data_IF_226120816167
#
_entry.id   IF_226120816167
#
_cell.length_a   1.000
_cell.length_b   1.000
_cell.length_c   1.000
_cell.angle_alpha   90.00
_cell.angle_beta   90.00
_cell.angle_gamma   90.00
#
_symmetry.space_group_name_H-M   'P 1'
#
loop_
_entity.id
_entity.type
_entity.pdbx_description
1 polymer ?
#
# COMPACT_ATOMS: atom_id res chain seq x y z
N UNK A 1 -2.49 0.67 24.25
CA UNK A 1 -3.31 -0.62 24.49
C UNK A 1 -3.31 -1.00 23.09
N UNK A 2 -2.46 -2.68 22.34
CA UNK A 2 -2.67 -2.95 20.76
C UNK A 2 -4.80 -2.88 20.59
N UNK A 3 -5.03 -2.67 19.92
CA UNK A 3 -6.16 -3.27 19.10
C UNK A 3 -6.55 -4.00 19.04
N UNK A 4 -7.65 -4.82 19.06
CA UNK A 4 -8.17 -6.27 18.65
C UNK A 4 -7.61 -6.50 17.46
N UNK A 5 -8.05 -5.44 16.18
CA UNK A 5 -7.45 -5.80 14.45
C UNK A 5 -6.19 -6.00 14.54
N UNK A 6 -5.46 -4.93 15.23
CA UNK A 6 -4.05 -5.36 15.40
C UNK A 6 -2.61 -6.57 15.97
N UNK A 7 -3.96 -7.03 17.06
CA UNK A 7 -3.27 -8.59 16.71
C UNK A 7 -3.49 -10.30 16.49
N UNK A 8 -4.76 -9.60 15.81
CA UNK A 8 -4.99 -10.33 14.52
C UNK A 8 -3.83 -10.97 13.22
N UNK A 9 -3.51 -9.13 13.24
CA UNK A 9 -2.40 -9.44 12.23
C UNK A 9 -1.38 -9.54 12.22
N UNK A 10 -1.06 -9.39 13.52
CA UNK A 10 -0.29 -10.05 13.92
C UNK A 10 0.32 -11.59 14.28
N UNK A 11 -0.87 -12.24 14.47
CA UNK A 11 -0.93 -13.53 14.70
C UNK A 11 -0.33 -14.48 13.41
N UNK A 12 -1.06 -13.40 12.40
CA UNK A 12 -1.02 -14.22 10.63
C UNK A 12 0.83 -13.69 10.04
N UNK A 13 1.11 -12.47 10.43
CA UNK A 13 2.54 -12.37 10.06
C UNK A 13 3.79 -13.37 10.30
N UNK A 14 3.75 -14.34 9.52
CA UNK A 14 5.11 -14.67 9.11
C UNK A 14 5.65 -14.77 7.41
N UNK A 15 6.33 -15.09 7.53
CA UNK A 15 6.74 -15.56 5.75
C UNK A 15 6.15 -16.62 5.00
N UNK A 16 5.30 -17.66 5.84
CA UNK A 16 4.92 -18.70 5.00
C UNK A 16 3.33 -18.49 4.80
N UNK A 17 3.09 -16.98 5.72
CA UNK A 17 1.73 -16.18 5.04
C UNK A 17 2.10 -15.39 4.38
N UNK A 18 3.18 -15.02 4.09
CA UNK A 18 3.72 -13.71 2.87
C UNK A 18 3.74 -14.56 1.83
N UNK A 19 4.32 -15.89 1.47
CA UNK A 19 4.66 -16.53 0.49
C UNK A 19 3.45 -16.73 0.23
N UNK A 20 2.89 -17.59 0.67
CA UNK A 20 1.21 -17.94 0.21
C UNK A 20 0.37 -17.43 -0.45
N UNK A 21 0.28 -16.15 0.20
CA UNK A 21 -0.06 -14.59 -0.53
C UNK A 21 0.74 -14.07 -2.15
N UNK A 22 1.95 -14.44 -1.69
CA UNK A 22 2.72 -14.26 -2.82
C UNK A 22 2.52 -15.20 -4.26
N UNK A 23 2.20 -15.94 -3.52
CA UNK A 23 1.78 -17.39 -4.44
C UNK A 23 0.80 -16.97 -5.34
N UNK A 24 -0.36 -16.74 -4.42
CA UNK A 24 -1.79 -16.20 -4.79
C UNK A 24 -1.88 -14.98 -5.95
N UNK A 25 -1.10 -14.03 -5.61
CA UNK A 25 -0.68 -12.80 -6.08
C UNK A 25 -0.12 -13.54 -7.87
N UNK A 26 0.93 -13.92 -7.59
CA UNK A 26 1.57 -14.50 -9.15
C UNK A 26 0.11 -15.47 -9.83
N UNK A 27 -0.77 -16.31 -9.12
CA UNK A 27 -1.64 -16.75 -9.70
C UNK A 27 -2.45 -15.85 -10.19
N UNK A 28 -2.87 -14.90 -9.62
CA UNK A 28 -3.86 -13.88 -10.17
C UNK A 28 -3.46 -13.09 -11.58
N UNK A 29 -2.07 -12.91 -11.60
CA UNK A 29 -1.40 -12.09 -12.07
C UNK A 29 -0.70 -12.95 -13.67
N UNK A 30 -0.77 -14.25 -13.06
CA UNK A 30 -0.28 -15.13 -14.64
C UNK A 30 -1.07 -15.94 -14.87
N UNK A 31 -2.49 -16.36 -14.44
CA UNK A 31 -3.19 -17.14 -14.84
C UNK A 31 -4.50 -16.31 -14.93
N UNK A 32 -5.19 -15.66 -14.02
CA UNK A 32 -6.40 -14.86 -13.63
C UNK A 32 -6.84 -14.36 -14.27
N UNK A 33 -5.76 -12.78 -14.38
CA UNK A 33 -6.03 -11.70 -14.93
C UNK A 33 -5.78 -12.03 -16.74
N UNK A 34 -4.64 -12.74 -17.39
CA UNK A 34 -4.41 -12.84 -18.51
C UNK A 34 -6.18 -13.90 -19.22
N UNK A 35 -6.65 -14.61 -18.20
CA UNK A 35 -7.79 -15.54 -18.74
C UNK A 35 -8.81 -14.86 -18.72
N UNK A 36 -9.06 -13.60 -18.19
CA UNK A 36 -9.93 -12.80 -18.09
C UNK A 36 -9.65 -11.57 -19.19
N UNK A 37 -8.93 -11.29 -19.58
CA UNK A 37 -8.72 -10.63 -21.13
C UNK A 37 -8.79 -11.24 -22.09
N UNK A 38 -9.20 -10.37 -23.41
CA UNK A 38 -9.35 -11.60 -24.32
C UNK A 38 -8.05 -11.15 -25.08
N UNK A 39 -7.79 -11.98 -26.20
CA UNK A 39 -6.36 -11.62 -26.96
C UNK A 39 -6.38 -10.62 -28.00
N UNK A 40 -7.60 -9.79 -28.44
CA UNK A 40 -7.74 -8.42 -28.95
C UNK A 40 -7.67 -7.29 -28.28
N UNK A 41 -6.95 -7.46 -26.84
CA UNK A 41 -6.82 -6.49 -25.58
C UNK A 41 -5.63 -6.58 -25.62
N UNK A 42 -4.42 -7.47 -25.80
CA UNK A 42 -3.20 -7.77 -25.62
C UNK A 42 -2.36 -6.62 -26.39
N UNK A 43 -2.85 -5.64 -27.37
CA UNK A 43 -2.01 -4.66 -27.67
C UNK A 43 -2.42 -3.37 -27.53
N UNK A 44 -3.28 -2.97 -26.68
CA UNK A 44 -4.10 -1.97 -26.39
C UNK A 44 -3.41 -1.76 -24.81
N UNK A 45 -3.12 -0.30 -24.60
CA UNK A 45 -2.69 0.20 -23.67
C UNK A 45 -3.81 0.05 -22.28
N UNK A 46 -3.55 -0.18 -20.69
CA UNK A 46 -3.95 -0.33 -19.88
C UNK A 46 -3.85 0.85 -19.17
N UNK A 47 -5.08 1.43 -18.63
CA UNK A 47 -5.08 3.08 -18.42
C UNK A 47 -4.12 2.70 -16.65
N UNK A 48 -5.02 1.91 -15.97
CA UNK A 48 -4.40 1.92 -14.59
C UNK A 48 -2.88 1.29 -14.11
N UNK A 49 -2.24 0.82 -15.56
CA UNK A 49 -0.76 0.78 -15.08
C UNK A 49 0.14 2.12 -15.82
N UNK A 50 -0.59 2.81 -16.11
CA UNK A 50 0.26 4.44 -16.77
C UNK A 50 -0.16 5.06 -14.64
N UNK A 51 1.01 5.21 -14.44
CA UNK A 51 1.27 6.22 -13.00
C UNK A 51 0.46 7.74 -13.30
N UNK A 52 0.25 8.08 -14.15
CA UNK A 52 -0.42 9.20 -14.49
C UNK A 52 -0.89 9.44 -16.01
N UNK A 53 -2.00 9.85 -16.26
CA UNK A 53 -2.59 10.41 -17.44
C UNK A 53 -3.45 11.49 -17.37
N UNK A 54 -3.67 12.23 -19.00
CA UNK A 54 -4.84 13.27 -19.13
C UNK A 54 -5.72 12.70 -19.70
N UNK A 55 -7.21 13.31 -19.48
CA UNK A 55 -8.28 12.57 -19.75
C UNK A 55 -8.57 12.25 -21.19
N UNK A 56 -7.48 13.50 -21.78
CA UNK A 56 -7.12 13.64 -23.36
C UNK A 56 -6.68 12.12 -23.90
N UNK A 57 -5.76 11.14 -23.41
CA UNK A 57 -4.67 10.39 -23.15
C UNK A 57 -5.91 9.27 -22.79
N UNK A 58 -6.62 9.06 -21.82
CA UNK A 58 -8.09 8.26 -21.54
C UNK A 58 -8.64 7.94 -22.41
N UNK A 59 -9.05 9.08 -23.30
CA UNK A 59 -10.26 8.86 -24.35
C UNK A 59 -10.07 8.29 -25.66
N UNK A 60 -8.31 8.78 -26.18
CA UNK A 60 -7.79 8.55 -27.21
C UNK A 60 -7.47 6.49 -26.81
N UNK A 61 -6.90 5.68 -25.45
CA UNK A 61 -7.00 4.60 -25.02
C UNK A 61 -8.53 4.12 -25.50
N UNK A 62 -9.11 4.52 -24.40
CA UNK A 62 -11.01 4.00 -24.82
C UNK A 62 -11.60 3.98 -25.95
N UNK A 63 -11.34 4.59 -27.12
CA UNK A 63 -11.34 4.79 -28.81
C UNK A 63 -11.05 3.61 -28.90
N UNK A 64 -10.10 3.09 -28.69
CA UNK A 64 -9.50 2.07 -29.59
C UNK A 64 -10.07 0.26 -28.92
N UNK A 65 -10.75 0.44 -28.01
CA UNK A 65 -11.89 -0.63 -27.58
C UNK A 65 -12.95 -0.50 -28.13
N UNK A 66 -13.15 -1.90 -28.73
CA UNK A 66 -14.45 -2.27 -29.35
C UNK A 66 -15.92 -2.17 -27.97
N UNK A 67 -17.35 -1.73 -28.15
CA UNK A 67 -18.20 -1.66 -27.39
C UNK A 67 -17.97 -2.98 -26.46
N UNK A 68 -17.61 -4.06 -26.94
CA UNK A 68 -17.97 -5.50 -25.61
C UNK A 68 -16.69 -5.55 -25.54
N UNK A 69 -15.56 -5.47 -25.85
CA UNK A 69 -13.92 -5.05 -25.13
C UNK A 69 -13.87 -4.08 -23.83
N UNK A 70 -14.93 -2.59 -24.24
CA UNK A 70 -15.27 -2.06 -23.21
C UNK A 70 -15.89 -2.27 -21.70
N UNK A 71 -16.97 -3.57 -21.87
CA UNK A 71 -18.07 -3.63 -20.87
C UNK A 71 -16.81 -4.83 -20.13
N UNK A 72 -16.03 -5.50 -21.13
CA UNK A 72 -15.28 -6.47 -20.27
C UNK A 72 -14.41 -5.79 -19.68
N UNK A 73 -13.64 -4.55 -19.61
CA UNK A 73 -12.81 -4.43 -19.26
C UNK A 73 -13.36 -3.29 -18.08
N UNK A 74 -15.01 -2.91 -18.10
CA UNK A 74 -15.67 -2.38 -17.05
C UNK A 74 -15.50 -3.41 -15.84
N UNK A 75 -16.54 -4.66 -16.48
CA UNK A 75 -16.05 -5.87 -15.35
C UNK A 75 -15.12 -6.25 -14.65
N UNK A 76 -14.41 -6.67 -15.54
CA UNK A 76 -13.22 -6.91 -14.88
C UNK A 76 -12.68 -5.78 -13.31
N UNK A 77 -12.39 -4.59 -13.58
CA UNK A 77 -12.22 -3.18 -12.81
C UNK A 77 -13.22 -3.53 -11.48
N UNK A 78 -15.02 -4.26 -11.67
CA UNK A 78 -15.82 -4.41 -11.19
C UNK A 78 -16.27 -5.67 -10.38
N UNK A 79 -15.36 -6.67 -10.52
CA UNK A 79 -15.26 -7.97 -10.33
C UNK A 79 -13.41 -8.18 -9.65
N UNK A 80 -12.44 -8.53 -10.64
CA UNK A 80 -11.46 -9.16 -10.40
C UNK A 80 -10.81 -8.03 -9.70
N UNK A 81 -10.69 -6.75 -10.26
CA UNK A 81 -10.10 -5.89 -9.62
C UNK A 81 -10.52 -5.26 -8.01
N UNK A 82 -11.59 -6.00 -7.65
CA UNK A 82 -11.99 -5.74 -6.11
C UNK A 82 -11.25 -6.82 -5.26
N UNK A 83 -10.95 -8.08 -6.00
CA UNK A 83 -10.39 -8.96 -4.65
C UNK A 83 -8.58 -8.69 -4.90
N UNK A 84 -8.16 -8.73 -6.03
CA UNK A 84 -6.79 -8.34 -6.76
C UNK A 84 -6.31 -7.30 -5.11
N UNK A 85 -6.62 -5.95 -4.71
CA UNK A 85 -6.08 -5.03 -3.64
C UNK A 85 -5.91 -5.75 -2.88
N UNK A 86 -7.09 -6.47 -2.29
CA UNK A 86 -6.88 -7.02 -0.64
C UNK A 86 -5.70 -8.04 -0.54
N UNK A 87 -5.45 -8.72 -1.51
CA UNK A 87 -4.33 -9.82 -1.60
C UNK A 87 -2.57 -8.56 -1.35
N UNK A 88 -3.05 -7.70 -2.44
CA UNK A 88 -1.32 -7.16 -2.53
C UNK A 88 -1.57 -6.30 -1.26
N UNK A 89 -2.17 -5.86 -0.23
CA UNK A 89 -2.79 -5.08 0.72
C UNK A 89 -2.21 -5.74 1.65
N UNK A 90 -2.85 -6.79 1.88
CA UNK A 90 -2.20 -7.50 3.16
C UNK A 90 -1.15 -8.06 2.89
N UNK A 91 -0.54 -8.50 1.90
CA UNK A 91 0.55 -8.86 1.39
C UNK A 91 2.16 -8.13 2.16
N UNK A 92 1.77 -6.87 1.55
CA UNK A 92 2.33 -5.65 2.18
C UNK A 92 1.95 -5.52 3.56
N UNK A 93 1.15 -5.31 4.53
CA UNK A 93 1.17 -5.10 5.40
C UNK A 93 1.36 -6.35 6.54
N UNK A 94 1.39 -7.58 5.97
CA UNK A 94 2.36 -8.64 6.73
C UNK A 94 3.49 -8.59 6.47
N UNK A 95 4.01 -7.83 5.37
CA UNK A 95 5.74 -8.03 5.12
C UNK A 95 6.29 -6.92 5.78
N UNK A 96 5.03 -5.37 6.13
CA UNK A 96 5.79 -4.04 6.91
C UNK A 96 5.80 -4.79 8.72
N UNK A 97 4.96 -5.82 9.16
CA UNK A 97 4.63 -6.32 10.33
C UNK A 97 6.26 -7.32 10.98
N UNK A 98 6.51 -7.68 9.65
CA UNK A 98 7.52 -8.75 10.19
C UNK A 98 9.16 -8.36 9.69
N UNK A 99 9.16 -7.28 8.78
CA UNK A 99 10.19 -6.31 8.61
C UNK A 99 10.78 -5.32 9.44
N UNK A 100 9.66 -4.16 8.91
CA UNK A 100 9.77 -2.91 9.59
C UNK A 100 9.34 -2.73 11.10
N UNK A 101 8.11 -3.26 11.28
CA UNK A 101 7.74 -3.23 12.80
C UNK A 101 8.80 -3.97 13.59
N UNK A 102 9.51 -4.85 13.26
CA UNK A 102 10.22 -6.13 14.11
C UNK A 102 12.16 -4.58 14.06
N UNK A 103 12.12 -4.53 13.09
CA UNK A 103 13.45 -3.80 13.24
C UNK A 103 13.51 -2.39 13.77
N UNK A 104 12.21 -1.87 14.09
CA UNK A 104 11.63 -0.67 14.87
C UNK A 104 10.77 -0.73 16.28
N UNK A 105 11.38 -1.78 17.24
CA UNK A 105 10.43 -1.81 17.81
C UNK A 105 10.12 -0.71 19.10
N UNK A 106 8.90 -0.51 19.68
CA UNK A 106 9.05 0.58 20.33
C UNK A 106 9.74 0.02 22.07
N UNK A 107 10.67 1.12 22.17
CA UNK A 107 11.16 0.68 23.36
C UNK A 107 9.77 1.26 24.84
N UNK A 108 9.65 0.06 25.68
CA UNK A 108 8.74 0.05 26.91
C UNK A 108 9.78 0.99 27.59
N UNK A 109 11.43 0.50 27.43
CA UNK A 109 12.17 1.66 28.29
C UNK A 109 12.32 2.97 28.08
N UNK A 110 11.84 3.95 26.96
CA UNK A 110 11.82 5.17 26.68
C UNK A 110 10.94 5.61 27.90
N UNK A 111 9.82 5.62 28.12
CA UNK A 111 8.83 5.94 28.88
C UNK A 111 9.38 5.99 30.43
N UNK A 112 9.83 5.02 30.48
CA UNK A 112 10.35 4.82 32.16
C UNK A 112 11.60 4.93 32.34
N UNK A 113 12.56 5.33 31.33
CA UNK A 113 13.96 5.89 31.61
C UNK A 113 13.83 7.28 31.29
N UNK A 114 12.88 7.97 30.89
CA UNK A 114 12.56 9.07 30.81
C UNK A 114 11.89 9.78 32.07
N UNK A 115 10.93 8.97 32.57
CA UNK A 115 10.72 9.22 33.41
C UNK A 115 11.81 9.59 34.72
N UNK A 116 12.37 8.32 34.78
CA UNK A 116 13.54 8.25 35.38
C UNK A 116 14.71 9.08 35.76
N UNK A 117 15.14 9.30 34.40
CA UNK A 117 16.46 10.15 33.87
C UNK A 117 15.51 11.75 34.23
N UNK A 118 14.38 12.19 34.22
CA UNK A 118 14.11 13.62 34.45
C UNK A 118 13.55 13.53 36.20
N UNK A 119 13.46 12.53 36.68
CA UNK A 119 13.40 12.58 38.41
C UNK A 119 15.27 12.78 38.41
N UNK A 120 15.91 11.66 38.05
CA UNK A 120 17.26 11.84 38.54
C UNK A 120 18.13 13.36 38.24
N UNK A 121 17.54 13.76 36.71
CA UNK A 121 18.06 15.13 36.07
C UNK A 121 17.52 16.22 37.23
N UNK A 122 16.15 16.25 37.84
CA UNK A 122 15.81 17.52 38.16
C UNK A 122 16.40 17.28 39.95
N UNK A 123 17.16 16.33 40.18
CA UNK A 123 17.90 16.18 41.17
C UNK A 123 18.91 16.34 41.34
N UNK A 124 19.73 16.66 40.27
CA UNK A 124 20.80 16.20 40.31
C UNK A 124 21.90 17.29 39.15
N UNK A 125 22.01 18.08 39.32
CA UNK A 125 22.22 18.81 37.53
C UNK A 125 22.77 20.42 37.77
N UNK A 126 23.14 21.17 37.48
CA UNK A 126 23.59 22.73 37.30
C UNK A 126 23.09 22.91 36.02
N UNK A 127 23.00 24.03 35.58
CA UNK A 127 22.40 24.36 34.01
C UNK A 127 22.97 24.29 33.10
N UNK A 128 24.10 23.99 32.53
CA UNK A 128 24.93 24.04 31.48
C UNK A 128 25.18 23.22 30.45
N UNK A 129 24.79 21.77 31.34
CA UNK A 129 25.18 20.62 29.95
C UNK A 129 24.04 19.85 29.40
N UNK A 130 23.57 20.19 28.59
CA UNK A 130 22.32 19.37 28.08
C UNK A 130 22.57 19.53 26.61
N UNK A 131 23.75 18.23 26.05
CA UNK A 131 23.86 17.99 24.38
C UNK A 131 24.54 16.97 24.86
N UNK A 132 24.07 15.88 24.58
CA UNK A 132 23.74 14.48 23.14
C UNK A 132 23.54 13.37 23.37
N UNK A 133 22.37 12.64 22.96
CA UNK A 133 22.16 11.53 22.20
C UNK A 133 20.29 11.32 22.07
N UNK A 134 20.28 11.69 20.58
CA UNK A 134 19.18 12.34 20.60
C UNK A 134 18.25 10.48 19.05
N UNK A 135 18.43 9.60 19.46
CA UNK A 135 18.04 8.51 18.73
C UNK A 135 16.64 8.43 19.76
N UNK A 136 15.61 9.34 18.87
CA UNK A 136 14.17 9.34 19.30
C UNK A 136 13.53 8.29 18.78
N UNK A 137 13.50 6.98 19.26
CA UNK A 137 12.51 5.64 18.70
C UNK A 137 10.97 6.18 18.59
N UNK A 138 11.02 5.69 17.73
CA UNK A 138 9.40 5.84 17.02
C UNK A 138 8.28 5.75 18.19
N UNK A 139 7.65 6.61 17.82
CA UNK A 139 6.18 6.45 18.88
C UNK A 139 5.47 5.19 18.52
N UNK A 140 4.68 4.49 19.21
CA UNK A 140 4.13 3.61 19.12
C UNK A 140 2.57 3.77 18.04
N UNK A 141 2.51 4.79 18.50
CA UNK A 141 0.59 5.37 17.41
C UNK A 141 1.66 5.18 16.15
N UNK A 142 2.57 5.73 15.59
CA UNK A 142 3.20 5.78 14.63
C UNK A 142 3.35 4.67 13.70
N UNK A 143 4.21 3.44 14.43
CA UNK A 143 4.68 2.33 14.05
C UNK A 143 3.39 1.57 13.52
N UNK A 144 2.11 1.75 14.27
CA UNK A 144 0.49 0.76 13.84
C UNK A 144 0.11 1.98 13.07
N UNK A 145 0.34 3.38 12.40
CA UNK A 145 -0.15 4.28 11.09
C UNK A 145 0.76 3.24 10.19
N UNK A 146 1.99 3.26 10.66
CA UNK A 146 2.60 3.10 9.31
C UNK A 146 2.64 1.39 8.51
N UNK A 147 1.82 0.27 9.41
CA UNK A 147 2.43 -0.91 9.15
C UNK A 147 0.69 -1.29 8.29
N UNK A 148 -0.59 -0.22 8.47
CA UNK A 148 -1.88 0.24 7.53
C UNK A 148 -1.86 1.23 6.09
N UNK A 149 -0.77 1.55 6.56
CA UNK A 149 -0.46 2.39 4.80
C UNK A 149 -0.83 1.27 3.33
N UNK A 150 -0.72 0.29 3.78
CA UNK A 150 -1.09 -0.22 2.42
C UNK A 150 -2.82 -0.66 1.91
N UNK A 151 -3.19 -0.15 3.32
CA UNK A 151 -5.14 -0.02 2.96
C UNK A 151 -5.49 1.18 2.44
N UNK A 152 -4.82 2.60 2.48
CA UNK A 152 -5.06 3.26 1.93
C UNK A 152 -4.94 3.26 -0.05
N UNK A 153 -4.07 2.59 -0.20
CA UNK A 153 -3.34 2.10 -1.41
C UNK A 153 -4.65 1.18 -1.93
N UNK A 154 -5.07 0.10 -1.05
CA UNK A 154 -6.20 -0.87 -1.79
C UNK A 154 -7.66 0.53 -2.22
N UNK A 155 -7.52 1.20 -0.82
CA UNK A 155 -9.02 2.12 -0.91
C UNK A 155 -8.75 2.74 -1.90
N UNK A 156 -7.87 3.72 -2.50
CA UNK A 156 -7.32 4.17 -3.78
C UNK A 156 -7.97 3.34 -4.99
N UNK A 157 -7.37 1.94 -4.78
CA UNK A 157 -7.56 1.24 -6.20
C UNK A 157 -8.79 0.80 -6.33
N UNK A 158 -10.16 0.92 -5.57
CA UNK A 158 -11.17 0.65 -5.73
C UNK A 158 -12.07 2.17 -5.91
N UNK A 159 -11.84 3.11 -5.72
CA UNK A 159 -12.24 4.74 -5.90
C UNK A 159 -11.69 4.29 -7.55
N UNK A 160 -10.24 4.37 -8.26
CA UNK A 160 -10.10 4.23 -9.23
C UNK A 160 -11.13 3.28 -10.21
N UNK A 161 -10.78 2.22 -9.39
CA UNK A 161 -11.62 0.82 -10.50
C UNK A 161 -13.26 1.28 -11.04
N UNK A 162 -13.86 2.04 -9.33
CA UNK A 162 -15.09 2.06 -9.94
C UNK A 162 -15.23 3.54 -10.86
N UNK A 163 -14.10 4.06 -10.75
CA UNK A 163 -14.42 5.16 -11.78
C UNK A 163 -13.71 4.88 -13.23
N UNK A 164 -12.67 4.65 -13.26
CA UNK A 164 -12.37 4.24 -14.63
C UNK A 164 -12.98 2.99 -15.59
N UNK A 165 -13.92 1.95 -14.51
CA UNK A 165 -15.29 1.72 -15.36
C UNK A 165 -16.09 2.29 -16.08
N UNK A 166 -16.53 3.27 -14.87
CA UNK A 166 -17.54 4.25 -15.07
C UNK A 166 -17.16 5.06 -16.71
N UNK A 167 -16.04 5.28 -16.88
CA UNK A 167 -15.03 5.99 -18.10
C UNK A 167 -15.88 5.00 -18.90
N UNK A 168 -15.54 4.18 -19.29
CA UNK A 168 -15.50 2.89 -19.92
C UNK A 168 -16.84 2.28 -20.43
N UNK A 169 -17.66 2.37 -19.71
CA UNK A 169 -18.72 2.39 -19.77
C UNK A 169 -19.83 3.56 -20.44
N UNK A 170 -19.27 4.74 -20.21
CA UNK A 170 -20.18 6.20 -20.41
C UNK A 170 -19.19 6.92 -21.48
N UNK A 171 -18.27 6.08 -22.56
CA UNK A 171 -17.98 6.02 -23.55
C UNK A 171 -19.13 5.82 -25.07
N UNK A 172 -19.47 7.18 -25.86
CA UNK A 172 -18.63 8.12 -26.50
C UNK A 172 -18.87 9.40 -25.23
N UNK A 173 -19.53 9.40 -24.11
CA UNK A 173 -19.82 10.59 -23.60
C UNK A 173 -18.74 10.79 -22.67
N UNK A 174 -17.92 11.75 -23.11
CA UNK A 174 -16.47 12.18 -21.97
C UNK A 174 -16.90 12.85 -20.66
N UNK A 175 -16.26 12.43 -19.46
CA UNK A 175 -16.35 12.74 -18.71
C UNK A 175 -14.95 13.05 -17.70
N UNK A 176 -14.43 14.29 -18.38
CA UNK A 176 -13.50 14.85 -17.90
C UNK A 176 -12.89 14.98 -16.26
N UNK A 177 -14.06 15.55 -15.70
CA UNK A 177 -13.30 15.65 -14.31
C UNK A 177 -13.45 13.90 -13.32
N UNK A 178 -14.14 13.15 -13.66
CA UNK A 178 -13.87 11.37 -13.69
C UNK A 178 -12.68 11.26 -14.60
N UNK A 179 -12.25 11.50 -15.10
CA UNK A 179 -11.02 10.94 -16.08
C UNK A 179 -9.69 11.27 -14.90
N UNK A 180 -10.07 12.91 -14.68
CA UNK A 180 -8.92 13.73 -13.50
C UNK A 180 -9.08 12.91 -12.49
N UNK A 181 -9.80 12.89 -11.79
CA UNK A 181 -10.15 12.25 -10.57
C UNK A 181 -9.67 10.88 -10.65
N UNK A 182 -9.92 10.04 -11.34
CA UNK A 182 -9.10 8.57 -11.56
C UNK A 182 -7.73 8.42 -11.93
N UNK A 183 -6.99 9.41 -12.70
CA UNK A 183 -5.49 9.26 -12.71
C UNK A 183 -5.01 9.73 -11.52
N UNK A 184 -5.11 10.61 -10.82
CA UNK A 184 -5.30 10.89 -9.02
C UNK A 184 -5.23 9.82 -8.29
N UNK A 185 -6.39 8.96 -8.37
CA UNK A 185 -6.27 7.92 -7.58
C UNK A 185 -5.20 6.68 -7.63
N UNK A 186 -5.10 6.73 -8.97
CA UNK A 186 -3.82 5.61 -9.66
C UNK A 186 -2.67 6.15 -9.24
N UNK A 187 -2.18 7.55 -9.26
CA UNK A 187 -1.04 8.15 -8.76
C UNK A 187 -0.49 7.46 -7.33
N UNK A 188 -1.92 8.08 -6.61
CA UNK A 188 -2.07 7.61 -4.90
C UNK A 188 -1.83 6.16 -4.38
N UNK A 189 -2.70 5.56 -5.07
CA UNK A 189 -2.48 4.35 -5.09
C UNK A 189 -0.77 3.64 -5.08
N UNK A 190 -0.34 3.82 -6.28
CA UNK A 190 1.37 3.58 -6.88
C UNK A 190 2.19 4.29 -5.63
N UNK A 191 1.99 5.10 -5.30
CA UNK A 191 2.46 5.95 -4.15
C UNK A 191 2.26 5.21 -3.04
N UNK A 192 1.51 5.10 -2.53
CA UNK A 192 1.31 4.08 -1.28
C UNK A 192 2.17 2.88 -1.09
N UNK A 193 1.75 2.01 -2.37
CA UNK A 193 2.33 1.03 -2.57
C UNK A 193 3.78 1.23 -2.59
N UNK A 194 4.06 1.46 -3.22
CA UNK A 194 5.64 2.10 -3.14
C UNK A 194 6.60 2.30 -2.26
N UNK A 195 5.67 3.36 -1.31
CA UNK A 195 6.40 3.36 0.39
C UNK A 195 6.17 2.49 0.66
N UNK A 196 5.30 1.71 1.11
CA UNK A 196 5.38 0.25 1.56
C UNK A 196 5.76 -0.77 1.25
N UNK A 197 6.21 -1.19 0.17
CA UNK A 197 7.62 -1.86 -0.24
C UNK A 197 8.71 -1.19 0.33
N UNK A 198 9.23 -0.11 0.22
CA UNK A 198 10.24 0.94 0.24
C UNK A 198 10.46 1.06 1.76
N UNK A 199 9.78 1.11 2.71
CA UNK A 199 9.98 0.85 4.49
C UNK A 199 9.84 -0.73 4.33
N UNK A 200 8.96 -1.48 3.57
CA UNK A 200 9.26 -2.80 4.19
C UNK A 200 10.58 -3.39 3.65
N UNK A 201 11.15 -2.93 2.87
CA UNK A 201 12.70 -2.85 2.40
C UNK A 201 13.88 -2.41 3.70
N UNK A 202 13.51 -1.15 4.03
CA UNK A 202 14.56 -0.62 4.84
C UNK A 202 14.33 -1.60 6.40
N UNK A 203 13.59 -1.70 6.39
CA UNK A 203 13.27 -3.06 7.70
C UNK A 203 14.03 -4.42 7.42
N UNK A 204 13.68 -4.65 6.49
CA UNK A 204 14.57 -6.34 5.85
C UNK A 204 15.96 -5.98 6.19
N UNK A 205 16.66 -4.86 5.28
CA UNK A 205 18.11 -4.95 5.37
C UNK A 205 18.56 -4.37 7.03
N UNK A 206 17.90 -3.42 7.68
CA UNK A 206 18.24 -3.01 9.00
C UNK A 206 18.22 -4.87 10.40
N UNK A 207 17.04 -5.72 9.84
CA UNK A 207 16.63 -6.90 10.60
C UNK A 207 18.25 -7.90 10.19
N UNK A 208 18.45 -7.57 8.96
CA UNK A 208 19.90 -8.16 8.53
C UNK A 208 20.95 -7.82 8.97
N UNK A 209 21.26 -6.36 9.54
CA UNK A 209 22.54 -6.05 10.20
C UNK A 209 22.53 -6.51 11.73
N UNK A 210 21.26 -6.30 11.98
CA UNK A 210 21.33 -6.53 13.57
C UNK A 210 21.53 -7.95 13.78
N UNK A 211 21.18 -8.91 12.90
CA UNK A 211 21.13 -10.55 13.42
C UNK A 211 22.93 -10.59 13.09
N UNK A 212 23.44 -9.73 12.64
CA UNK A 212 25.37 -10.02 12.67
C UNK A 212 25.83 -9.24 13.79
#
# INVERSE_FOLDING_TARGET
MKTKLLTIFEKWANWKSILALFALQMLFNLVIMPSASSSDTHDLPVLDLQFFYTPQRAYEIISAYTPELRQAAAMTRLTLDIIYPLIYGLMICLLLIVTFRRAFPVSTQSMDDSARSMLLQRSSLPDDEIATSGYRLPRKDILDIIIFIPWGGVLFDYLENFGLATLFLSYPTELTPLAWTTTIFTSLKWTLIGIGFLLALIGGVKLVFMKR
#
